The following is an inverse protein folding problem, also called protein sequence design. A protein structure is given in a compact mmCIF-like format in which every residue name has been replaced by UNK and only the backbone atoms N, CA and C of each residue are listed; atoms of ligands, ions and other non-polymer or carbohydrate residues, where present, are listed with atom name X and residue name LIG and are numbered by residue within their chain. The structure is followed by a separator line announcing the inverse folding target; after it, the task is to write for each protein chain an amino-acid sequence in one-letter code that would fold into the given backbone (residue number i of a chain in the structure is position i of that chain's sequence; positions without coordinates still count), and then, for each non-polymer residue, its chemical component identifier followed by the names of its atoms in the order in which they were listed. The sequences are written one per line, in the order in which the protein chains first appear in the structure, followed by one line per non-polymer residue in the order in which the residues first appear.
data_IF_239173592428
#
_entry.id   IF_239173592428
#
_cell.length_a   1.000
_cell.length_b   1.000
_cell.length_c   1.000
_cell.angle_alpha   90.00
_cell.angle_beta   90.00
_cell.angle_gamma   90.00
#
_symmetry.space_group_name_H-M   'P 1'
#
loop_
_entity.id
_entity.type
_entity.pdbx_description
1 polymer ?
#
# COMPACT_ATOMS: atom_id res chain seq x y z
N UNK A 1 12.32 -30.28 -59.95
CA UNK A 1 11.31 -28.78 -59.83
C UNK A 1 11.13 -28.77 -58.31
N UNK A 2 11.91 -27.86 -57.43
CA UNK A 2 11.78 -26.86 -56.48
C UNK A 2 10.84 -26.27 -56.13
N UNK A 3 10.07 -26.59 -55.11
CA UNK A 3 8.82 -25.72 -54.38
C UNK A 3 9.56 -24.82 -53.69
N UNK A 4 9.60 -23.67 -53.52
CA UNK A 4 9.44 -22.60 -52.67
C UNK A 4 8.76 -22.29 -51.33
N UNK A 5 9.84 -22.54 -50.15
CA UNK A 5 9.20 -22.52 -48.59
C UNK A 5 8.99 -21.17 -48.79
N UNK A 6 7.51 -21.11 -48.41
CA UNK A 6 6.35 -20.11 -47.89
C UNK A 6 7.09 -19.87 -46.52
N UNK A 7 7.77 -18.71 -46.12
CA UNK A 7 8.06 -18.58 -45.24
C UNK A 7 6.69 -17.38 -44.36
N UNK A 8 6.02 -18.87 -43.80
CA UNK A 8 5.18 -17.78 -42.90
C UNK A 8 5.65 -16.67 -41.82
N UNK A 9 5.49 -15.36 -42.48
CA UNK A 9 5.73 -14.13 -41.54
C UNK A 9 4.79 -14.45 -40.23
N UNK A 10 5.08 -15.10 -39.40
CA UNK A 10 4.44 -14.91 -37.66
C UNK A 10 3.57 -12.90 -37.72
N UNK A 11 2.38 -13.01 -37.47
CA UNK A 11 1.79 -11.55 -37.35
C UNK A 11 2.15 -10.59 -36.04
N UNK A 12 3.08 -10.07 -35.99
CA UNK A 12 3.65 -8.60 -34.92
C UNK A 12 2.47 -8.57 -34.12
N UNK A 13 2.96 -9.14 -32.95
CA UNK A 13 1.79 -8.78 -31.76
C UNK A 13 1.70 -7.38 -31.45
N UNK A 14 0.90 -6.54 -31.57
CA UNK A 14 0.57 -6.10 -31.13
C UNK A 14 0.48 -5.91 -30.09
N UNK A 15 1.50 -5.63 -28.74
CA UNK A 15 1.46 -5.24 -27.41
C UNK A 15 0.53 -4.26 -26.93
N UNK A 16 -0.74 -4.29 -26.64
CA UNK A 16 -1.28 -3.31 -26.41
C UNK A 16 -0.81 -3.22 -24.85
N UNK A 17 -0.85 -1.70 -24.28
CA UNK A 17 -0.03 -1.68 -22.92
C UNK A 17 -0.58 -2.18 -22.04
N UNK A 18 -1.97 -1.79 -21.97
CA UNK A 18 -3.37 -1.70 -21.02
C UNK A 18 -2.68 -3.53 -20.85
N UNK A 19 -2.96 -4.34 -22.12
CA UNK A 19 -2.57 -6.07 -21.78
C UNK A 19 -1.81 -6.54 -20.64
N UNK A 20 -0.38 -5.71 -20.89
CA UNK A 20 0.64 -6.11 -19.72
C UNK A 20 0.37 -5.45 -18.38
N UNK A 21 -0.31 -4.48 -18.44
CA UNK A 21 -0.73 -4.29 -17.11
C UNK A 21 -1.96 -4.61 -16.48
N UNK A 22 -2.69 -5.18 -17.08
CA UNK A 22 -4.06 -6.29 -16.84
C UNK A 22 -3.20 -7.28 -16.53
N UNK A 23 -2.40 -8.27 -17.09
CA UNK A 23 -2.06 -9.82 -16.92
C UNK A 23 -0.97 -9.48 -15.53
N UNK A 24 -0.62 -8.33 -15.58
CA UNK A 24 0.40 -8.34 -14.17
C UNK A 24 -0.47 -7.74 -12.84
N UNK A 25 -1.67 -6.99 -12.75
CA UNK A 25 -2.44 -7.19 -11.87
C UNK A 25 -3.48 -8.25 -11.75
N UNK A 26 -3.73 -9.25 -12.54
CA UNK A 26 -3.66 -10.52 -12.37
C UNK A 26 -3.61 -11.39 -11.98
N UNK A 27 -1.97 -11.19 -12.05
CA UNK A 27 -0.61 -12.23 -11.60
C UNK A 27 -0.93 -11.93 -9.99
N UNK A 28 -0.74 -10.82 -9.28
CA UNK A 28 -0.71 -9.71 -8.14
C UNK A 28 -1.87 -10.33 -7.22
N UNK A 29 -2.92 -10.12 -7.68
CA UNK A 29 -4.71 -10.85 -6.88
C UNK A 29 -4.87 -12.26 -7.20
N UNK A 30 -4.16 -13.02 -7.86
CA UNK A 30 -3.99 -14.44 -8.24
C UNK A 30 -3.65 -14.95 -7.21
N UNK A 31 -2.12 -14.43 -7.00
CA UNK A 31 -1.07 -14.98 -6.18
C UNK A 31 -2.12 -15.25 -4.60
N UNK A 32 -1.97 -16.60 -3.83
CA UNK A 32 -2.76 -16.99 -2.44
C UNK A 32 -1.93 -16.18 -1.90
N UNK A 33 -0.48 -16.15 -1.71
CA UNK A 33 -0.08 -15.04 -0.44
C UNK A 33 -0.49 -13.43 -0.42
N UNK A 34 -1.38 -12.99 -1.54
CA UNK A 34 -1.37 -11.77 -1.20
C UNK A 34 -3.01 -11.52 -1.13
N UNK A 35 -3.51 -12.90 -1.24
CA UNK A 35 -4.79 -13.31 -0.44
C UNK A 35 -5.05 -13.37 1.23
N UNK A 36 -3.58 -13.88 1.29
CA UNK A 36 -3.11 -14.52 3.07
C UNK A 36 -3.24 -13.02 3.51
N UNK A 37 -2.03 -11.85 3.32
CA UNK A 37 -2.25 -10.20 3.39
C UNK A 37 -3.11 -10.06 3.60
N UNK A 38 -4.30 -9.73 2.41
CA UNK A 38 -5.17 -8.86 2.53
C UNK A 38 -6.11 -9.54 3.26
N UNK A 39 -6.66 -10.67 3.70
CA UNK A 39 -6.91 -11.47 4.51
C UNK A 39 -6.67 -11.42 6.08
N UNK A 40 -5.33 -10.76 6.34
CA UNK A 40 -4.98 -10.69 7.50
C UNK A 40 -5.34 -9.24 7.97
N UNK A 41 -5.31 -8.24 6.82
CA UNK A 41 -5.56 -6.81 6.78
C UNK A 41 -7.15 -6.85 7.16
N UNK A 42 -8.18 -7.49 6.49
CA UNK A 42 -9.26 -7.53 6.89
C UNK A 42 -9.61 -8.21 8.07
N UNK A 43 -8.74 -9.29 9.06
CA UNK A 43 -8.73 -9.07 10.29
C UNK A 43 -9.26 -7.90 11.38
N UNK A 44 -8.26 -7.38 10.63
CA UNK A 44 -7.47 -6.07 12.03
C UNK A 44 -8.73 -5.28 12.39
N UNK A 45 -9.61 -4.64 11.70
CA UNK A 45 -11.03 -3.91 12.04
C UNK A 45 -11.80 -4.93 12.44
N UNK A 46 -11.51 -6.18 12.20
CA UNK A 46 -12.69 -7.13 12.66
C UNK A 46 -12.51 -7.18 14.34
N UNK A 47 -11.43 -7.96 14.44
CA UNK A 47 -10.67 -8.24 15.92
C UNK A 47 -10.85 -6.69 16.58
N UNK A 48 -10.65 -5.60 16.08
CA UNK A 48 -10.95 -4.01 16.80
C UNK A 48 -12.74 -4.47 17.07
N UNK A 49 -13.32 -4.31 16.33
CA UNK A 49 -14.95 -4.21 16.35
C UNK A 49 -15.04 -5.11 17.35
N UNK A 50 -14.72 -6.34 17.28
CA UNK A 50 -15.20 -7.60 18.24
C UNK A 50 -14.35 -7.23 19.81
N UNK A 51 -13.25 -6.87 20.18
CA UNK A 51 -12.97 -6.76 20.93
C UNK A 51 -13.75 -5.91 21.94
N UNK A 52 -14.08 -4.31 21.30
CA UNK A 52 -14.67 -3.35 21.40
C UNK A 52 -15.73 -3.10 22.43
N UNK A 53 -16.50 -4.48 21.59
CA UNK A 53 -18.08 -4.79 21.51
C UNK A 53 -18.16 -5.99 22.73
N UNK A 54 -16.86 -6.54 22.83
CA UNK A 54 -17.26 -7.42 24.22
C UNK A 54 -16.25 -6.95 25.63
N UNK A 55 -15.71 -5.52 25.35
CA UNK A 55 -15.64 -4.81 26.93
C UNK A 55 -16.86 -3.77 26.87
N UNK A 56 -17.78 -3.38 25.95
CA UNK A 56 -18.18 -2.14 26.26
C UNK A 56 -19.01 -2.41 27.71
N UNK A 57 -19.21 -3.48 28.46
CA UNK A 57 -19.98 -4.29 29.78
C UNK A 57 -19.68 -3.44 31.17
N UNK A 58 -18.25 -3.58 31.14
CA UNK A 58 -18.09 -3.00 31.91
C UNK A 58 -17.05 -1.74 32.41
N UNK A 59 -17.48 -0.96 33.20
CA UNK A 59 -16.84 0.67 33.20
C UNK A 59 -16.15 0.82 33.49
N UNK A 60 -14.95 0.30 32.89
CA UNK A 60 -13.61 0.46 32.78
C UNK A 60 -12.81 1.55 31.98
N UNK A 61 -12.88 2.78 32.25
CA UNK A 61 -12.01 3.79 31.21
C UNK A 61 -11.06 3.15 30.58
N UNK A 62 -11.57 3.08 29.19
CA UNK A 62 -10.68 2.60 27.81
C UNK A 62 -10.21 3.37 27.48
N UNK A 63 -9.58 3.52 26.24
CA UNK A 63 -8.71 4.19 25.65
C UNK A 63 -9.78 5.20 25.00
N UNK A 64 -9.77 6.50 24.63
CA UNK A 64 -10.59 7.51 23.81
C UNK A 64 -11.25 6.92 22.66
N UNK A 65 -10.10 6.14 22.12
CA UNK A 65 -10.87 5.56 20.47
C UNK A 65 -11.85 4.66 20.80
N UNK A 66 -11.59 3.63 21.85
CA UNK A 66 -13.11 2.79 22.58
C UNK A 66 -14.33 3.39 22.69
N UNK A 67 -14.27 4.63 22.91
CA UNK A 67 -15.70 5.36 23.10
C UNK A 67 -16.34 5.91 22.14
N UNK A 68 -15.08 6.27 21.17
CA UNK A 68 -15.82 7.01 19.76
C UNK A 68 -16.27 5.86 19.05
N UNK A 69 -15.91 4.41 18.94
CA UNK A 69 -16.52 3.21 18.05
C UNK A 69 -17.53 2.91 18.77
N UNK A 70 -17.68 2.77 20.31
CA UNK A 70 -19.15 3.14 20.91
C UNK A 70 -20.39 3.95 20.74
N UNK A 71 -19.57 5.15 20.55
CA UNK A 71 -20.55 5.58 20.07
C UNK A 71 -20.71 6.01 18.71
N UNK A 72 -20.24 5.52 17.56
CA UNK A 72 -20.62 5.58 16.39
C UNK A 72 -19.44 4.34 15.35
N UNK A 73 -20.39 3.58 15.00
CA UNK A 73 -19.66 2.00 14.56
C UNK A 73 -18.81 2.14 13.28
N UNK A 74 -19.19 3.60 12.95
CA UNK A 74 -17.93 3.97 11.29
C UNK A 74 -16.37 4.17 11.84
N UNK A 75 -16.48 4.61 13.21
CA UNK A 75 -15.20 5.20 13.51
C UNK A 75 -13.88 3.69 13.61
N UNK A 76 -14.32 2.45 13.50
CA UNK A 76 -13.91 1.25 13.01
C UNK A 76 -13.12 1.47 12.58
N UNK A 77 -13.21 2.08 10.87
CA UNK A 77 -12.83 2.07 9.86
C UNK A 77 -11.14 2.90 10.01
N UNK A 78 -11.44 4.17 10.65
CA UNK A 78 -10.44 5.40 11.43
C UNK A 78 -9.52 4.61 12.10
N UNK A 79 -9.97 3.88 13.62
CA UNK A 79 -9.46 2.87 14.35
C UNK A 79 -8.53 2.02 13.81
N UNK A 80 -8.84 1.00 13.01
CA UNK A 80 -8.27 0.14 12.10
C UNK A 80 -7.26 0.50 11.39
N UNK A 81 -7.23 1.68 10.49
CA UNK A 81 -6.30 2.70 9.74
C UNK A 81 -5.24 2.80 11.06
N UNK A 82 -5.73 3.64 11.65
CA UNK A 82 -4.25 3.84 12.64
C UNK A 82 -3.63 2.96 13.55
N UNK A 83 -4.17 1.60 13.76
CA UNK A 83 -3.50 0.39 13.68
C UNK A 83 -2.89 0.06 13.24
N UNK A 84 -3.18 -0.60 11.99
CA UNK A 84 -2.69 -0.86 10.47
C UNK A 84 -1.41 -0.09 10.40
N UNK A 85 -1.34 1.09 10.22
CA UNK A 85 -0.44 2.33 9.48
C UNK A 85 1.11 1.32 9.95
N UNK A 86 1.68 1.46 11.18
CA UNK A 86 2.47 1.37 12.09
C UNK A 86 3.35 0.33 11.69
N UNK A 87 2.53 -0.85 11.44
CA UNK A 87 2.58 -2.84 11.51
C UNK A 87 2.56 -3.35 10.33
N UNK A 88 1.11 -3.46 10.16
CA UNK A 88 0.47 -4.43 8.98
C UNK A 88 0.59 -3.82 7.67
N UNK A 89 0.10 -2.83 7.43
CA UNK A 89 0.48 -2.15 5.97
C UNK A 89 1.87 -1.83 5.24
N UNK A 90 2.49 -1.28 6.72
CA UNK A 90 4.44 -1.17 5.81
C UNK A 90 4.94 -2.98 5.55
N UNK A 91 4.09 -3.84 6.51
CA UNK A 91 5.07 -5.33 6.61
C UNK A 91 3.88 -5.85 4.99
N UNK A 92 2.78 -5.91 5.04
CA UNK A 92 2.55 -6.15 3.48
C UNK A 92 3.07 -5.46 2.27
N UNK A 93 3.08 -3.83 2.07
CA UNK A 93 3.32 -3.88 1.28
C UNK A 93 4.55 -3.65 0.72
N UNK A 94 5.74 -4.13 1.85
CA UNK A 94 6.69 -3.95 1.76
C UNK A 94 7.29 -5.33 1.60
N UNK A 95 6.60 -6.58 1.60
CA UNK A 95 6.33 -7.74 1.18
C UNK A 95 6.24 -7.78 -0.43
N UNK A 96 5.03 -7.18 -0.93
CA UNK A 96 4.53 -6.97 -2.14
C UNK A 96 5.69 -6.49 -3.00
N UNK A 97 5.83 -5.43 -2.57
CA UNK A 97 7.16 -4.61 -3.36
C UNK A 97 8.54 -5.21 -3.39
N UNK A 98 8.74 -5.95 -2.17
CA UNK A 98 10.14 -6.83 -2.61
C UNK A 98 10.20 -7.91 -3.09
N UNK A 99 8.86 -8.71 -3.25
CA UNK A 99 8.83 -9.86 -3.85
C UNK A 99 8.61 -9.23 -5.20
N UNK A 100 8.14 -8.29 -5.99
CA UNK A 100 8.08 -8.33 -7.74
C UNK A 100 8.83 -8.22 -8.12
N UNK A 101 10.16 -7.93 -8.42
CA UNK A 101 11.06 -8.28 -9.31
C UNK A 101 12.23 -9.25 -8.71
N UNK A 102 12.31 -9.42 -7.62
CA UNK A 102 13.09 -10.65 -6.68
C UNK A 102 12.63 -12.20 -7.06
N UNK A 103 11.51 -12.25 -6.22
CA UNK A 103 10.24 -13.05 -6.92
C UNK A 103 10.48 -13.78 -8.33
N UNK A 104 10.16 -12.88 -9.10
CA UNK A 104 10.38 -13.41 -10.64
C UNK A 104 11.85 -13.62 -11.17
N UNK A 105 12.97 -13.12 -10.48
CA UNK A 105 14.30 -13.29 -10.59
C UNK A 105 14.98 -14.98 -9.53
N UNK A 106 14.14 -15.36 -8.94
CA UNK A 106 14.18 -16.60 -7.85
C UNK A 106 13.94 -17.67 -8.90
N UNK A 107 13.13 -17.52 -9.53
CA UNK A 107 12.31 -18.23 -10.15
C UNK A 107 12.46 -18.50 -11.90
N UNK A 108 13.74 -17.92 -12.00
CA UNK A 108 14.10 -17.64 -12.91
C UNK A 108 13.54 -17.37 -14.47
N UNK A 109 12.67 -16.99 -13.99
CA UNK A 109 11.51 -16.63 -15.28
C UNK A 109 12.08 -14.91 -15.62
N UNK A 110 13.02 -14.17 -15.43
CA UNK A 110 14.08 -13.35 -16.09
C UNK A 110 14.14 -13.72 -17.51
N UNK A 111 15.00 -14.65 -17.99
CA UNK A 111 15.60 -15.27 -19.06
C UNK A 111 14.60 -15.42 -19.70
N UNK A 112 13.57 -15.86 -19.09
CA UNK A 112 11.96 -15.94 -20.53
C UNK A 112 11.68 -14.50 -21.12
N UNK A 113 11.40 -13.68 -19.86
CA UNK A 113 11.19 -12.02 -20.55
C UNK A 113 11.79 -11.71 -20.93
N UNK A 114 13.15 -11.98 -21.13
CA UNK A 114 14.44 -11.03 -21.92
C UNK A 114 14.73 -11.13 -23.32
N UNK A 115 13.19 -12.42 -24.24
CA UNK A 115 13.11 -12.74 -25.28
C UNK A 115 12.12 -12.00 -25.60
N UNK A 116 11.28 -11.65 -24.67
CA UNK A 116 9.91 -10.25 -25.51
C UNK A 116 10.53 -8.80 -25.08
N UNK A 117 10.31 -8.28 -26.48
CA UNK A 117 10.95 -6.96 -26.21
C UNK A 117 9.82 -6.07 -25.54
N UNK A 118 9.83 -6.08 -24.26
CA UNK A 118 9.14 -4.80 -23.16
C UNK A 118 10.71 -3.99 -22.74
N UNK A 119 10.17 -3.16 -23.33
CA UNK A 119 11.30 -1.55 -22.62
C UNK A 119 11.44 -1.83 -21.31
N UNK A 120 12.89 -1.73 -20.68
CA UNK A 120 12.83 -1.89 -19.20
C UNK A 120 12.22 -0.90 -18.93
N UNK A 121 12.16 0.41 -18.71
CA UNK A 121 11.34 1.43 -18.80
C UNK A 121 9.74 0.93 -17.87
N UNK A 122 8.92 0.16 -19.32
CA UNK A 122 8.07 -0.21 -18.88
C UNK A 122 7.60 -1.12 -18.23
N UNK A 123 8.56 -2.63 -17.78
CA UNK A 123 8.95 -3.15 -17.29
C UNK A 123 8.39 -2.74 -15.45
N UNK A 124 9.01 -1.79 -15.53
CA UNK A 124 10.03 -1.36 -14.36
C UNK A 124 8.35 -0.67 -13.68
N UNK A 125 7.50 0.24 -14.60
CA UNK A 125 6.42 0.89 -14.36
C UNK A 125 5.06 0.05 -14.26
N UNK A 126 4.88 -1.24 -14.77
CA UNK A 126 3.57 -2.08 -14.96
C UNK A 126 3.83 -2.43 -13.17
N UNK A 127 5.22 -2.83 -13.09
CA UNK A 127 5.63 -3.60 -11.20
C UNK A 127 4.98 -2.79 -10.46
N UNK A 128 5.80 -1.45 -10.27
CA UNK A 128 5.16 -0.45 -9.67
C UNK A 128 3.90 -0.43 -9.42
N UNK A 129 2.75 0.03 -10.60
CA UNK A 129 1.67 0.11 -10.73
C UNK A 129 0.94 -0.96 -10.23
N UNK A 130 1.23 -2.56 -10.55
CA UNK A 130 1.31 -3.86 -9.32
C UNK A 130 1.03 -3.31 -8.05
N UNK A 131 2.07 -2.87 -7.72
CA UNK A 131 2.25 -2.62 -6.17
C UNK A 131 1.31 -1.26 -5.52
N UNK A 132 1.29 -0.44 -6.40
CA UNK A 132 0.11 0.85 -6.23
C UNK A 132 -1.01 0.17 -5.74
N UNK A 133 -1.65 -1.04 -7.02
CA UNK A 133 -2.90 -1.82 -7.13
C UNK A 133 -3.13 -2.02 -5.66
N UNK A 134 -2.00 -2.59 -5.37
CA UNK A 134 -2.35 -3.58 -3.74
C UNK A 134 -2.44 -2.51 -2.76
N UNK A 135 -1.66 -1.73 -2.77
CA UNK A 135 -1.99 -0.53 -1.64
C UNK A 135 -2.99 0.07 -1.22
N UNK A 136 -3.46 0.71 -2.61
CA UNK A 136 -5.33 0.88 -3.06
C UNK A 136 -6.23 -0.07 -2.50
N UNK A 137 -5.55 -1.06 -2.95
CA UNK A 137 -6.51 -2.35 -2.28
C UNK A 137 -6.66 -2.87 -0.95
N UNK A 138 -5.30 -2.74 -0.29
CA UNK A 138 -5.69 -2.75 1.19
C UNK A 138 -5.68 -2.13 1.86
N UNK A 139 -5.79 -0.50 1.12
CA UNK A 139 -6.25 0.62 2.86
C UNK A 139 -7.76 0.49 2.12
N UNK A 140 -8.08 0.19 0.88
CA UNK A 140 -9.95 0.22 0.97
C UNK A 140 -10.33 -0.98 1.60
N UNK A 141 -9.52 -2.01 1.46
CA UNK A 141 -10.47 -3.39 1.82
C UNK A 141 -10.51 -2.88 3.77
N UNK A 142 -9.60 -2.55 4.27
CA UNK A 142 -8.98 -2.33 5.54
C UNK A 142 -10.94 -1.23 5.93
N UNK A 143 -11.13 0.01 5.38
CA UNK A 143 -12.03 1.03 5.26
C UNK A 143 -13.55 0.31 5.12
N UNK A 144 -12.94 -0.47 4.20
CA UNK A 144 -14.48 -1.19 3.75
C UNK A 144 -15.28 -1.68 5.07
N UNK A 145 -14.42 -3.02 4.90
CA UNK A 145 -14.11 -4.37 6.32
C UNK A 145 -14.70 -3.67 7.62
N UNK A 146 -13.76 -2.37 7.94
CA UNK A 146 -14.17 -1.34 9.61
C UNK A 146 -15.69 -0.99 8.90
N UNK A 147 -15.94 0.17 8.11
CA UNK A 147 -17.11 0.30 7.83
C UNK A 147 -18.00 -0.50 8.05
N UNK A 148 -18.08 -1.71 7.68
CA UNK A 148 -19.44 -2.92 7.63
C UNK A 148 -19.06 -3.71 8.84
N UNK A 149 -18.70 -4.17 9.55
CA UNK A 149 -17.98 -4.75 10.98
C UNK A 149 -18.90 -3.77 12.07
N UNK A 150 -18.53 -2.21 12.06
CA UNK A 150 -18.76 -1.50 12.30
C UNK A 150 -20.26 -0.93 12.51
N UNK A 151 -20.70 -0.97 11.65
CA UNK A 151 -22.33 -0.61 10.81
C UNK A 151 -23.03 -2.05 11.43
N UNK A 152 -22.47 -3.40 11.67
CA UNK A 152 -22.98 -4.50 12.22
C UNK A 152 -22.90 -4.63 13.58
N UNK A 153 -21.69 -4.02 13.94
CA UNK A 153 -21.73 -4.26 15.79
C UNK A 153 -21.87 -2.96 16.69
N UNK A 154 -22.46 -1.95 15.96
CA UNK A 154 -22.68 -1.06 16.83
C UNK A 154 -23.60 0.46 15.75
N UNK A 155 -24.19 1.22 16.91
CA UNK A 155 -25.01 2.11 16.29
C UNK A 155 -24.14 2.68 14.96
N UNK A 156 -25.27 2.90 13.84
CA UNK A 156 -25.06 4.24 13.29
C UNK A 156 -26.11 5.38 13.67
N UNK A 157 -25.10 6.38 13.68
CA UNK A 157 -25.64 7.47 13.96
C UNK A 157 -25.07 8.89 13.21
N UNK A 158 -25.17 10.18 13.54
CA UNK A 158 -23.79 11.16 12.87
C UNK A 158 -22.96 10.78 13.53
N UNK A 159 -21.64 10.95 12.49
CA UNK A 159 -20.51 10.60 13.19
C UNK A 159 -19.55 11.51 13.69
N UNK A 160 -18.82 12.14 14.83
CA UNK A 160 -18.09 12.84 15.28
C UNK A 160 -16.81 12.93 14.72
N UNK A 161 -16.76 14.33 14.22
CA UNK A 161 -15.44 14.39 13.57
C UNK A 161 -14.56 14.60 14.95
N UNK A 162 -12.95 15.07 14.59
CA UNK A 162 -11.95 15.07 15.53
C UNK A 162 -12.01 16.42 15.87
N UNK A 163 -13.02 17.67 15.19
CA UNK A 163 -13.55 18.94 15.57
C UNK A 163 -14.71 18.98 16.76
N UNK A 164 -15.61 17.54 16.77
CA UNK A 164 -16.47 17.66 17.69
C UNK A 164 -17.89 17.93 16.83
N UNK A 165 -18.05 18.12 15.72
CA UNK A 165 -18.59 17.91 14.75
C UNK A 165 -19.17 17.45 14.44
N UNK A 166 -20.48 17.02 14.11
CA UNK A 166 -21.37 15.96 13.38
C UNK A 166 -21.52 15.98 12.12
N UNK A 167 -21.26 14.96 11.43
CA UNK A 167 -21.33 14.90 10.09
C UNK A 167 -22.31 13.59 9.75
N UNK A 168 -22.92 13.80 8.36
CA UNK A 168 -23.85 12.59 8.02
C UNK A 168 -22.97 11.01 7.53
N UNK A 169 -23.81 10.01 7.88
CA UNK A 169 -23.00 9.27 6.95
C UNK A 169 -22.09 9.03 5.22
N UNK A 170 -22.95 9.53 4.46
CA UNK A 170 -22.78 9.62 3.14
C UNK A 170 -21.64 10.78 3.15
N UNK A 171 -21.36 11.87 4.15
CA UNK A 171 -19.87 12.61 4.25
C UNK A 171 -19.52 12.35 5.01
N UNK A 172 -19.39 11.45 5.49
CA UNK A 172 -18.57 10.33 5.99
C UNK A 172 -17.68 9.52 5.17
N UNK A 173 -18.56 8.91 4.31
CA UNK A 173 -18.39 7.79 3.67
C UNK A 173 -17.20 8.42 2.38
N UNK A 174 -17.40 9.73 2.21
CA UNK A 174 -16.53 10.85 1.28
C UNK A 174 -15.46 10.92 2.27
N UNK A 175 -15.14 11.16 3.21
CA UNK A 175 -14.15 11.06 4.27
C UNK A 175 -12.91 9.42 4.34
N UNK A 176 -14.13 8.91 4.36
CA UNK A 176 -13.12 7.27 4.50
C UNK A 176 -12.63 7.06 3.36
N UNK A 177 -13.07 7.56 2.23
CA UNK A 177 -12.50 7.41 0.85
C UNK A 177 -11.08 8.24 0.61
N UNK A 178 -11.71 9.39 1.19
CA UNK A 178 -10.15 10.36 1.21
C UNK A 178 -8.87 9.39 2.17
N UNK A 179 -9.48 9.18 3.55
CA UNK A 179 -8.71 8.08 4.32
C UNK A 179 -7.82 7.41 3.77
N UNK A 180 -8.43 6.46 2.75
CA UNK A 180 -7.91 5.60 2.44
C UNK A 180 -7.07 5.37 1.42
N UNK A 181 -7.37 7.29 0.48
CA UNK A 181 -6.44 7.53 -0.57
C UNK A 181 -5.29 7.93 0.22
N UNK A 182 -5.13 8.78 1.50
CA UNK A 182 -4.08 9.35 1.92
C UNK A 182 -3.06 8.53 2.29
N UNK A 183 -3.14 7.14 2.96
CA UNK A 183 -2.89 6.13 3.46
C UNK A 183 -2.02 5.47 1.81
N UNK A 184 -3.19 5.53 1.39
CA UNK A 184 -2.29 5.00 -0.18
C UNK A 184 -1.61 5.32 -0.61
N UNK A 185 -1.38 7.05 -0.64
CA UNK A 185 -0.43 7.71 -0.94
C UNK A 185 1.06 7.43 0.00
N UNK A 186 0.81 7.60 0.72
CA UNK A 186 1.53 7.34 1.99
C UNK A 186 2.35 5.91 2.05
N UNK A 187 2.09 4.46 1.62
CA UNK A 187 2.48 3.20 0.91
C UNK A 187 3.58 3.55 0.16
N UNK A 188 2.94 4.42 -1.06
CA UNK A 188 3.62 5.19 -2.43
C UNK A 188 5.16 4.83 -2.30
N UNK A 189 5.93 5.36 -1.27
CA UNK A 189 7.28 6.07 -1.47
C UNK A 189 7.63 4.48 -0.71
N UNK A 190 7.17 3.98 0.34
CA UNK A 190 8.08 2.73 0.70
C UNK A 190 7.89 1.55 -0.33
N UNK A 191 6.76 1.89 -1.20
CA UNK A 191 6.65 0.93 -2.29
C UNK A 191 7.54 0.89 -3.44
N UNK A 192 7.82 1.60 -3.82
CA UNK A 192 9.27 2.77 -4.44
C UNK A 192 10.60 2.15 -3.72
N UNK A 193 10.96 1.68 -2.49
CA UNK A 193 12.36 1.35 -2.03
C UNK A 193 11.85 0.11 -2.00
N UNK A 194 10.59 -1.28 -1.83
CA UNK A 194 10.73 -1.98 -2.07
C UNK A 194 10.67 -2.37 -3.27
N UNK A 195 10.21 -1.80 -4.35
CA UNK A 195 10.48 -2.15 -5.84
C UNK A 195 12.26 -2.23 -5.87
N UNK A 196 12.38 -1.04 -5.21
CA UNK A 196 14.23 -0.50 -5.99
C UNK A 196 14.92 -2.07 -5.11
N UNK A 197 15.16 -1.92 -3.68
CA UNK A 197 15.50 -3.35 -2.83
C UNK A 197 15.36 -4.94 -4.12
N UNK A 198 14.38 -4.72 -4.35
CA UNK A 198 13.56 -5.88 -4.96
C UNK A 198 14.60 -5.87 -6.66
N UNK A 199 15.08 -4.84 -6.68
CA UNK A 199 16.21 -5.08 -8.03
C UNK A 199 17.55 -5.31 -7.96
N UNK A 200 17.93 -5.30 -5.97
CA UNK A 200 19.00 -5.45 -5.72
C UNK A 200 19.70 -6.43 -5.41
N UNK A 201 18.17 -7.87 -5.42
CA UNK A 201 18.96 -9.23 -5.00
C UNK A 201 17.53 -10.23 -5.69
N UNK A 202 18.47 -11.12 -6.11
CA UNK A 202 17.70 -12.64 -6.49
C UNK A 202 16.70 -13.38 -5.14
N UNK A 203 17.11 -13.10 -3.91
CA UNK A 203 16.69 -13.56 -3.13
C UNK A 203 15.12 -12.67 -2.38
N UNK A 204 14.15 -13.55 -2.83
CA UNK A 204 13.07 -12.30 -2.30
C UNK A 204 12.64 -11.95 -1.17
N UNK A 205 13.41 -12.76 -0.36
CA UNK A 205 13.49 -12.90 1.59
C UNK A 205 13.86 -11.95 2.02
N UNK A 206 15.59 -11.10 1.25
CA UNK A 206 16.14 -10.36 1.67
C UNK A 206 15.89 -8.96 0.78
N UNK A 207 14.78 -8.62 -0.25
CA UNK A 207 14.21 -7.61 -0.35
C UNK A 207 13.02 -7.03 0.51
N UNK A 208 12.52 -8.02 0.88
CA UNK A 208 11.27 -8.15 1.56
C UNK A 208 11.68 -7.92 3.03
N UNK A 209 12.39 -8.32 3.92
CA UNK A 209 12.48 -7.88 4.81
C UNK A 209 13.64 -6.63 4.85
N UNK A 210 14.40 -6.33 3.80
CA UNK A 210 15.06 -4.59 3.73
C UNK A 210 14.12 -3.58 3.80
N UNK A 211 13.21 -4.05 2.82
CA UNK A 211 12.07 -3.09 3.12
C UNK A 211 11.31 -2.53 4.13
N UNK A 212 10.86 -4.00 4.79
CA UNK A 212 10.27 -3.81 5.83
C UNK A 212 10.97 -3.23 7.20
N UNK A 213 12.07 -3.45 7.38
CA UNK A 213 13.52 -2.67 8.50
C UNK A 213 13.60 -1.73 8.31
N UNK A 214 13.68 -1.25 7.02
CA UNK A 214 13.29 0.39 6.98
C UNK A 214 12.68 1.13 7.25
N UNK A 215 11.50 0.71 6.54
CA UNK A 215 10.10 1.00 7.49
C UNK A 215 10.01 1.05 9.21
N UNK A 216 10.56 0.44 9.96
CA UNK A 216 10.30 0.21 11.11
C UNK A 216 11.84 1.07 11.86
N UNK A 217 12.61 1.57 11.19
CA UNK A 217 14.22 1.89 11.39
C UNK A 217 13.58 3.39 11.14
N UNK A 218 12.53 3.72 10.01
CA UNK A 218 12.42 4.94 9.78
C UNK A 218 11.41 5.57 10.79
N UNK A 219 10.68 4.72 11.17
CA UNK A 219 9.67 4.92 12.45
C UNK A 219 10.55 5.06 13.86
N UNK A 220 11.29 4.27 13.98
CA UNK A 220 12.01 4.27 15.54
C UNK A 220 12.58 5.69 15.51
N UNK A 221 13.26 6.44 14.28
CA UNK A 221 13.78 7.50 14.19
C UNK A 221 12.66 8.84 14.72
N UNK A 222 11.38 8.47 13.62
CA UNK A 222 10.68 9.64 13.87
C UNK A 222 10.29 9.69 15.59
N UNK A 223 10.38 8.63 16.41
CA UNK A 223 10.16 8.67 17.65
C UNK A 223 11.00 9.37 18.53
N UNK A 224 12.21 9.85 17.95
CA UNK A 224 13.56 10.20 18.60
C UNK A 224 13.18 11.68 18.89
N UNK A 225 13.34 12.75 19.70
CA UNK A 225 12.95 13.98 19.45
C UNK A 225 14.64 14.71 19.28
N UNK A 226 15.56 13.71 19.36
CA UNK A 226 16.83 14.88 19.10
C UNK A 226 17.30 14.17 17.57
N UNK A 227 16.45 13.90 16.85
CA UNK A 227 16.47 13.51 15.30
C UNK A 227 15.18 14.67 14.42
N UNK A 228 14.65 15.06 15.26
CA UNK A 228 13.41 16.26 14.88
C UNK A 228 13.93 17.36 13.32
N UNK A 229 15.31 17.68 13.24
CA UNK A 229 15.44 18.03 11.67
C UNK A 229 15.78 17.12 10.51
N UNK A 230 15.74 15.58 11.01
CA UNK A 230 15.42 14.47 10.17
C UNK A 230 13.85 14.19 9.76
N UNK A 231 13.02 14.23 10.80
CA UNK A 231 11.68 13.95 10.69
C UNK A 231 11.05 14.27 9.30
N UNK A 232 11.16 15.90 8.96
CA UNK A 232 10.42 16.10 7.61
C UNK A 232 10.88 15.08 6.31
N UNK A 233 11.98 14.62 6.56
CA UNK A 233 12.30 13.81 5.50
C UNK A 233 12.16 12.28 5.31
N UNK A 234 11.84 11.80 6.68
CA UNK A 234 11.24 10.04 6.68
C UNK A 234 10.30 9.64 5.73
N UNK A 235 10.04 9.21 5.25
CA UNK A 235 8.92 8.90 4.67
C UNK A 235 7.50 8.17 5.67
N UNK A 236 7.82 8.26 6.56
CA UNK A 236 6.64 7.15 7.43
C UNK A 236 5.88 8.35 8.57
N UNK A 237 6.44 9.79 8.56
CA UNK A 237 6.46 10.69 9.00
C UNK A 237 5.11 11.76 9.52
N UNK A 238 4.95 11.83 7.83
CA UNK A 238 2.83 12.01 7.16
C UNK A 238 2.66 10.74 7.65
N UNK A 239 2.49 9.70 8.22
CA UNK A 239 1.88 8.32 7.79
C UNK A 239 0.43 8.80 8.35
N UNK A 240 0.42 9.43 9.35
CA UNK A 240 -0.67 9.41 10.58
C UNK A 240 -1.18 10.77 10.60
N UNK A 241 -0.99 11.70 9.36
CA UNK A 241 -1.36 13.28 9.33
C UNK A 241 -3.28 12.60 8.71
N UNK A 242 -3.38 11.53 8.43
CA UNK A 242 -4.50 11.46 7.95
C UNK A 242 -5.55 11.93 8.85
N UNK A 243 -5.36 11.83 10.11
CA UNK A 243 -6.58 12.81 11.25
C UNK A 243 -6.91 14.27 10.76
N UNK A 244 -6.53 14.60 9.86
CA UNK A 244 -6.26 15.90 9.64
C UNK A 244 -7.71 16.44 8.57
N UNK A 245 -8.19 15.03 7.75
CA UNK A 245 -8.83 14.75 7.05
C UNK A 245 -10.34 14.35 7.60
N UNK A 246 -10.58 14.21 9.18
CA UNK A 246 -11.79 14.23 10.15
C UNK A 246 -11.78 15.50 10.79
N UNK A 247 -11.16 16.71 10.50
CA UNK A 247 -11.47 17.60 10.78
C UNK A 247 -12.21 18.82 9.55
N UNK A 248 -13.01 19.64 10.46
CA UNK A 248 -14.18 21.03 9.81
C UNK A 248 -13.37 22.00 10.01
N UNK A 249 -12.92 22.84 9.44
CA UNK A 249 -13.13 22.28 7.50
C UNK A 249 -12.02 21.17 7.49
N UNK A 250 -11.66 21.02 6.40
CA UNK A 250 -11.07 19.52 5.95
C UNK A 250 -9.43 20.53 5.75
N UNK A 251 -8.65 20.11 6.53
CA UNK A 251 -6.82 20.54 6.09
C UNK A 251 -6.50 19.58 5.07
N UNK A 252 -5.84 20.43 4.04
CA UNK A 252 -5.06 19.47 3.40
C UNK A 252 -3.74 19.66 3.33
N UNK A 253 -3.25 20.52 3.90
CA UNK A 253 -1.93 20.98 4.03
C UNK A 253 -1.12 19.57 4.32
N UNK A 254 -1.24 18.46 5.37
CA UNK A 254 -0.71 17.50 5.40
C UNK A 254 -1.09 16.27 4.01
N UNK A 255 -1.84 16.57 3.47
CA UNK A 255 -2.27 15.76 2.13
C UNK A 255 -1.08 15.93 1.13
N UNK A 256 -1.18 17.63 0.47
CA UNK A 256 -0.14 18.30 -0.02
C UNK A 256 1.85 17.88 0.37
N UNK A 257 1.58 17.75 1.46
CA UNK A 257 3.02 17.25 2.36
C UNK A 257 3.12 16.00 2.18
N UNK A 258 2.30 15.27 2.58
CA UNK A 258 2.90 13.91 2.22
C UNK A 258 2.80 13.72 0.91
N UNK A 259 1.55 14.53 -0.17
CA UNK A 259 2.16 13.84 -1.40
C UNK A 259 3.25 14.25 -2.08
N UNK A 260 3.76 15.32 -1.58
CA UNK A 260 5.26 16.08 -2.23
C UNK A 260 6.44 14.86 -1.51
N UNK A 261 6.72 14.72 -0.09
CA UNK A 261 7.56 13.73 0.15
C UNK A 261 7.80 12.35 -0.56
N UNK A 262 6.18 11.63 -0.92
CA UNK A 262 6.25 10.17 -1.22
C UNK A 262 6.58 10.44 -2.80
N UNK A 263 5.99 11.40 -3.21
CA UNK A 263 6.56 11.43 -5.11
C UNK A 263 8.21 12.00 -5.09
N UNK A 264 8.90 12.32 -3.81
CA UNK A 264 10.62 12.56 -4.12
C UNK A 264 11.31 11.21 -3.84
N UNK A 265 10.01 10.28 -2.70
CA UNK A 265 11.00 8.97 -2.87
C UNK A 265 11.04 7.76 -3.52
N UNK A 266 9.68 8.38 -4.83
CA UNK A 266 9.18 7.90 -5.43
C UNK A 266 9.80 8.11 -7.09
N UNK A 267 10.34 9.16 -7.04
CA UNK A 267 11.29 9.69 -8.00
C UNK A 267 12.82 9.84 -8.20
N UNK A 268 13.51 9.20 -6.49
CA UNK A 268 14.57 8.60 -5.89
C UNK A 268 14.74 7.73 -6.31
N UNK A 269 13.80 6.58 -5.89
CA UNK A 269 13.97 5.18 -5.78
C UNK A 269 14.01 4.61 -6.84
N UNK A 270 12.50 5.15 -7.82
CA UNK A 270 12.33 4.62 -9.34
C UNK A 270 13.20 4.90 -9.92
N UNK A 271 14.02 6.18 -10.05
CA UNK A 271 15.01 6.60 -11.19
C UNK A 271 16.59 5.11 -10.66
N UNK A 272 16.61 4.94 -9.49
CA UNK A 272 17.48 3.89 -8.83
C UNK A 272 17.21 2.52 -9.32
N UNK A 273 15.78 1.95 -8.81
CA UNK A 273 15.60 1.43 -10.05
C UNK A 273 15.89 1.19 -10.81
N UNK A 274 15.40 2.14 -11.98
CA UNK A 274 15.82 2.15 -13.47
C UNK A 274 17.20 1.88 -13.71
N UNK A 275 17.77 2.94 -13.39
CA UNK A 275 19.60 2.65 -13.69
C UNK A 275 19.77 1.53 -13.26
N UNK A 276 19.73 0.84 -12.11
CA UNK A 276 20.13 -0.69 -11.73
C UNK A 276 19.79 -1.44 -12.23
N UNK A 277 18.76 -1.76 -13.69
CA UNK A 277 18.13 -2.68 -14.45
C UNK A 277 18.49 -1.77 -15.75
N UNK A 278 18.84 -0.99 -15.71
CA UNK A 278 19.54 -0.51 -17.15
C UNK A 278 21.31 -0.77 -17.25
N UNK A 279 21.74 -1.30 -16.40
CA UNK A 279 23.46 -1.50 -16.52
C UNK A 279 23.67 -2.69 -15.84
N UNK A 280 22.67 -3.30 -15.24
CA UNK A 280 22.54 -5.12 -15.22
C UNK A 280 22.98 -5.66 -16.43
N UNK A 281 24.06 -6.27 -16.94
CA UNK A 281 24.09 -7.25 -18.11
C UNK A 281 23.62 -8.73 -17.37
N UNK A 282 22.43 -8.75 -18.41
CA UNK A 282 21.62 -9.66 -17.31
C UNK A 282 21.81 -11.32 -17.70
N UNK A 283 23.31 -11.47 -18.70
CA UNK A 283 23.95 -12.80 -18.77
C UNK A 283 24.85 -13.20 -17.67
N UNK A 284 24.91 -12.82 -16.66
CA UNK A 284 25.80 -13.80 -15.51
C UNK A 284 24.89 -14.28 -14.20
#
# INVERSE_FOLDING_TARGET
MSQPETVTTAPARTSRPFALLGSELALVFRRRRTWAMLGALALVPILIAVAVRLTTGDDSGGPAFLGDITNNGLFVSFTALTVSIPLFLPLTVGVVAGDTVAGEASHGTIRYLLVAPTGRLRFILVKYAGAVAFCLAATLLIVIVGAAIGAVLFPIGPVTLLSGTQVDGWSYAGRALLLALYVTLSMLGLSAIGLFASTLTNVPVGAMASTVVLAGVSQVLDQLPQLDWLHPYLFSHQWLGFGDLLRDPIAFDSFGSNALLQLGYIAVFGTLAYGRFATKDVLS
#
